data_IF_649094958475
#
_entry.id   IF_649094958475
#
_cell.length_a   1.000
_cell.length_b   1.000
_cell.length_c   1.000
_cell.angle_alpha   90.00
_cell.angle_beta   90.00
_cell.angle_gamma   90.00
#
_symmetry.space_group_name_H-M   'P 1'
#
loop_
_entity.id
_entity.type
_entity.pdbx_description
1 polymer ?
#
# COMPACT_ATOMS: atom_id res chain seq x y z
N UNK A 1 11.95 -34.85 -12.88
CA UNK A 1 13.03 -34.32 -11.91
C UNK A 1 13.00 -32.44 -12.63
N UNK A 2 12.44 -31.94 -12.04
CA UNK A 2 12.22 -30.44 -12.51
C UNK A 2 13.12 -29.66 -11.84
N UNK A 3 14.34 -28.96 -12.89
CA UNK A 3 15.25 -28.31 -12.06
C UNK A 3 14.27 -26.88 -11.34
N UNK A 4 14.91 -25.92 -10.98
CA UNK A 4 14.04 -24.28 -10.52
C UNK A 4 14.86 -23.67 -10.98
N UNK A 5 15.84 -23.71 -11.98
CA UNK A 5 16.86 -23.66 -13.12
C UNK A 5 17.43 -24.00 -14.12
N UNK A 6 16.80 -23.71 -15.31
CA UNK A 6 17.22 -24.56 -16.75
C UNK A 6 18.74 -24.68 -16.60
N UNK A 7 19.71 -25.57 -16.03
CA UNK A 7 21.52 -25.27 -16.17
C UNK A 7 21.28 -24.50 -17.97
N UNK A 8 20.60 -24.95 -18.53
CA UNK A 8 20.92 -24.61 -20.64
C UNK A 8 20.58 -23.43 -20.07
N UNK A 9 19.93 -22.64 -19.74
CA UNK A 9 19.57 -21.09 -20.09
C UNK A 9 19.84 -20.22 -18.69
N UNK A 10 20.82 -20.75 -18.26
CA UNK A 10 21.44 -19.96 -16.80
C UNK A 10 22.28 -19.08 -17.31
N UNK A 11 22.21 -17.54 -17.00
CA UNK A 11 24.19 -16.71 -17.19
C UNK A 11 24.92 -17.21 -16.66
N UNK A 12 25.19 -18.01 -16.20
CA UNK A 12 26.52 -18.45 -15.07
C UNK A 12 27.57 -19.41 -16.23
N UNK A 13 29.17 -19.28 -15.71
CA UNK A 13 29.80 -19.94 -16.51
C UNK A 13 30.04 -20.96 -15.71
N UNK A 14 30.46 -22.26 -16.34
CA UNK A 14 30.90 -23.16 -16.01
C UNK A 14 32.31 -23.55 -15.38
N UNK A 15 32.82 -24.31 -14.89
CA UNK A 15 34.30 -24.51 -14.75
C UNK A 15 34.71 -25.07 -16.01
N UNK A 16 36.28 -24.87 -16.11
CA UNK A 16 37.23 -25.50 -16.89
C UNK A 16 36.69 -26.79 -17.27
N UNK A 17 36.21 -27.32 -18.68
CA UNK A 17 35.89 -28.86 -18.41
C UNK A 17 34.06 -29.54 -18.29
N UNK A 18 33.70 -28.21 -18.06
CA UNK A 18 32.18 -28.96 -17.00
C UNK A 18 31.47 -27.93 -18.45
N UNK A 19 30.26 -28.65 -18.80
CA UNK A 19 29.31 -27.88 -19.59
C UNK A 19 27.65 -28.38 -18.77
N UNK A 20 26.72 -27.86 -19.79
CA UNK A 20 25.19 -27.64 -18.79
C UNK A 20 24.55 -29.22 -19.12
N UNK A 21 25.31 -29.95 -19.89
CA UNK A 21 25.09 -31.15 -20.49
C UNK A 21 25.47 -32.49 -19.13
N UNK A 22 26.54 -32.16 -18.62
CA UNK A 22 27.24 -32.37 -17.11
C UNK A 22 26.07 -32.30 -16.27
N UNK A 23 25.66 -31.63 -16.01
CA UNK A 23 24.96 -31.54 -14.55
C UNK A 23 23.45 -31.89 -15.23
N UNK A 24 23.30 -31.79 -16.79
CA UNK A 24 21.33 -32.06 -16.44
C UNK A 24 21.63 -33.84 -16.96
N UNK A 25 22.37 -34.74 -16.87
CA UNK A 25 22.40 -35.91 -17.08
C UNK A 25 22.36 -36.92 -16.03
N UNK A 26 23.56 -36.55 -15.04
CA UNK A 26 24.24 -36.54 -13.05
C UNK A 26 23.44 -36.75 -11.99
N UNK A 27 22.44 -35.83 -11.99
CA UNK A 27 21.84 -35.56 -11.14
C UNK A 27 22.44 -35.19 -10.10
N UNK A 28 23.32 -34.26 -10.00
CA UNK A 28 24.04 -33.36 -9.47
C UNK A 28 23.75 -32.02 -9.46
N UNK A 29 24.43 -31.71 -7.64
CA UNK A 29 23.38 -30.38 -7.53
C UNK A 29 24.78 -29.02 -8.29
N UNK A 30 23.78 -28.61 -8.95
CA UNK A 30 24.77 -27.72 -9.61
C UNK A 30 25.04 -26.25 -8.33
N UNK A 31 26.35 -26.28 -8.45
CA UNK A 31 26.66 -25.01 -7.45
C UNK A 31 27.18 -23.92 -8.13
N UNK A 32 26.51 -22.68 -8.73
CA UNK A 32 26.91 -21.79 -9.02
C UNK A 32 28.39 -20.93 -8.18
N UNK A 33 29.64 -21.14 -9.09
CA UNK A 33 30.67 -20.49 -8.32
C UNK A 33 30.34 -18.90 -8.88
N UNK A 34 29.97 -18.20 -8.52
CA UNK A 34 30.35 -16.45 -8.76
C UNK A 34 31.84 -16.30 -8.93
N UNK A 35 32.32 -15.40 -9.99
CA UNK A 35 33.51 -15.37 -10.64
C UNK A 35 33.93 -14.77 -8.80
N UNK A 36 34.84 -15.11 -7.84
CA UNK A 36 35.65 -14.83 -6.83
C UNK A 36 36.41 -13.58 -7.77
N UNK A 37 36.15 -12.45 -7.36
CA UNK A 37 37.24 -11.29 -8.05
C UNK A 37 38.26 -11.64 -8.06
N UNK A 38 39.10 -11.36 -9.42
CA UNK A 38 40.17 -11.27 -9.12
C UNK A 38 40.70 -10.88 -8.01
N UNK A 39 42.10 -11.33 -7.00
CA UNK A 39 42.88 -10.67 -5.97
C UNK A 39 43.69 -9.66 -6.98
N UNK A 40 43.07 -8.75 -7.21
CA UNK A 40 43.95 -7.59 -8.01
C UNK A 40 44.06 -5.92 -7.37
N UNK A 41 44.68 -4.88 -8.23
CA UNK A 41 44.75 -4.03 -7.40
C UNK A 41 43.46 -3.19 -6.42
N UNK A 42 43.07 -3.43 -6.93
CA UNK A 42 41.50 -2.52 -6.69
C UNK A 42 40.85 -3.77 -5.73
N UNK A 43 41.46 -4.31 -4.85
CA UNK A 43 40.25 -5.51 -3.69
C UNK A 43 40.38 -4.73 -2.22
N UNK A 44 41.27 -3.31 -1.97
CA UNK A 44 41.52 -2.90 -0.63
C UNK A 44 40.38 -1.68 -1.08
N UNK A 45 40.31 -1.71 -2.09
CA UNK A 45 39.77 0.04 -2.51
C UNK A 45 37.94 -0.59 -2.66
N UNK A 46 37.52 -1.33 -3.60
CA UNK A 46 36.13 -1.81 -3.58
C UNK A 46 36.08 -2.45 -2.52
N UNK A 47 36.66 -3.05 -1.45
CA UNK A 47 36.39 -3.08 -0.05
C UNK A 47 35.81 -2.14 0.82
N UNK A 48 36.75 -1.22 0.68
CA UNK A 48 36.54 0.11 1.09
C UNK A 48 35.65 0.71 0.66
N UNK A 49 35.09 1.26 -0.28
CA UNK A 49 34.61 1.85 -0.99
C UNK A 49 33.02 0.79 -0.73
N UNK A 50 32.60 -0.25 -0.76
CA UNK A 50 31.85 -1.30 -0.67
C UNK A 50 31.13 -0.97 1.11
N UNK A 51 31.87 -1.03 2.19
CA UNK A 51 32.11 -0.90 3.50
C UNK A 51 32.07 -2.84 3.70
N UNK A 52 32.82 -3.00 2.94
CA UNK A 52 32.97 -4.58 3.18
C UNK A 52 34.11 -4.61 4.45
N UNK A 53 33.95 -5.00 5.26
CA UNK A 53 34.93 -5.35 6.85
C UNK A 53 36.17 -5.69 6.29
N UNK A 54 37.66 -4.91 6.32
CA UNK A 54 38.93 -5.73 6.00
C UNK A 54 38.84 -6.77 6.46
N UNK A 55 38.45 -7.46 7.80
CA UNK A 55 38.66 -8.83 8.52
C UNK A 55 38.07 -9.52 8.42
N UNK A 56 36.54 -9.65 7.28
CA UNK A 56 35.79 -10.53 6.55
C UNK A 56 36.48 -11.24 6.16
N UNK A 57 36.35 -12.57 6.07
CA UNK A 57 37.56 -13.96 5.30
C UNK A 57 36.75 -14.34 4.15
N UNK A 58 34.99 -14.31 4.19
CA UNK A 58 34.39 -14.97 3.67
C UNK A 58 32.71 -14.16 2.71
N UNK A 59 33.10 -14.45 1.74
CA UNK A 59 31.45 -13.42 1.14
C UNK A 59 30.58 -14.10 2.02
N UNK A 60 30.22 -14.57 2.35
CA UNK A 60 28.86 -15.15 3.21
C UNK A 60 28.69 -14.33 4.52
N UNK A 61 29.81 -13.78 5.11
CA UNK A 61 29.94 -12.45 6.03
C UNK A 61 29.32 -11.09 5.61
N UNK A 62 29.19 -10.93 4.33
CA UNK A 62 28.97 -9.86 3.36
C UNK A 62 27.46 -9.84 3.69
N UNK A 63 26.73 -8.24 3.89
CA UNK A 63 25.30 -8.51 3.34
C UNK A 63 24.65 -8.57 1.97
N UNK A 64 23.70 -8.71 1.49
CA UNK A 64 22.99 -8.05 0.06
C UNK A 64 24.06 -7.43 -0.84
N UNK A 65 23.85 -5.84 0.05
CA UNK A 65 23.84 -4.58 -0.51
C UNK A 65 25.85 -4.52 -0.91
N UNK A 66 26.43 -4.87 0.02
CA UNK A 66 27.82 -5.05 0.02
C UNK A 66 28.39 -6.08 -1.27
N UNK A 67 27.21 -7.04 -1.08
CA UNK A 67 27.92 -7.69 -2.50
C UNK A 67 27.89 -7.52 -3.70
N UNK A 68 26.47 -7.04 -3.96
CA UNK A 68 26.16 -6.27 -5.30
C UNK A 68 27.19 -5.11 -5.71
N UNK A 69 27.46 -4.19 -4.40
CA UNK A 69 28.59 -3.16 -4.79
C UNK A 69 29.75 -3.94 -5.38
N UNK A 70 30.72 -5.01 -4.32
CA UNK A 70 31.53 -5.62 -4.74
C UNK A 70 31.96 -6.13 -6.19
N UNK A 71 30.49 -7.24 -6.23
CA UNK A 71 30.68 -7.79 -7.69
C UNK A 71 30.65 -6.82 -8.98
N UNK A 72 29.90 -5.78 -8.63
CA UNK A 72 29.38 -5.03 -9.60
C UNK A 72 31.08 -3.92 -9.73
N UNK A 73 31.74 -3.64 -8.92
CA UNK A 73 33.25 -3.32 -9.22
C UNK A 73 34.06 -4.57 -9.71
N UNK A 74 34.04 -5.77 -9.50
CA UNK A 74 34.76 -6.55 -9.66
C UNK A 74 34.56 -6.58 -11.35
N UNK A 75 33.39 -7.08 -12.03
CA UNK A 75 33.01 -6.87 -13.02
C UNK A 75 33.33 -5.58 -14.16
N UNK A 76 32.57 -4.29 -13.40
CA UNK A 76 32.54 -3.32 -14.47
C UNK A 76 34.50 -2.69 -14.31
N UNK A 77 35.36 -2.97 -13.27
CA UNK A 77 36.93 -2.29 -12.93
C UNK A 77 36.10 -0.87 -12.64
N UNK A 78 35.03 -0.59 -12.58
CA UNK A 78 34.61 0.94 -11.73
C UNK A 78 34.15 1.02 -10.92
N UNK A 79 34.88 1.49 -9.43
CA UNK A 79 34.30 1.88 -8.28
C UNK A 79 33.22 2.84 -8.00
N UNK A 80 33.27 4.08 -9.42
CA UNK A 80 31.39 4.87 -9.06
C UNK A 80 30.63 3.64 -9.51
N UNK A 81 30.71 3.37 -10.62
CA UNK A 81 29.79 2.54 -11.37
C UNK A 81 28.99 1.40 -9.36
N UNK A 82 30.14 0.90 -9.07
CA UNK A 82 29.36 0.27 -7.58
C UNK A 82 29.01 0.98 -6.63
N UNK A 83 29.53 2.23 -6.24
CA UNK A 83 28.98 3.05 -5.18
C UNK A 83 27.60 3.66 -5.82
N UNK A 84 27.01 3.80 -7.08
CA UNK A 84 25.73 4.08 -7.55
C UNK A 84 25.25 2.42 -7.35
N UNK A 85 25.23 1.19 -7.62
CA UNK A 85 24.94 -0.04 -7.40
C UNK A 85 24.20 -0.40 -5.99
N UNK A 86 25.24 -0.03 -5.10
CA UNK A 86 24.84 0.01 -3.38
C UNK A 86 24.35 1.27 -3.10
N UNK A 87 23.99 2.39 -3.78
CA UNK A 87 22.66 3.41 -3.54
C UNK A 87 21.01 2.75 -4.47
N UNK A 88 21.36 2.06 -5.14
CA UNK A 88 20.14 1.78 -5.92
C UNK A 88 20.08 0.41 -4.69
N UNK A 89 20.48 -0.26 -4.62
CA UNK A 89 20.22 -1.54 -3.40
C UNK A 89 19.41 -0.95 -2.11
N UNK A 90 20.61 -0.07 -1.27
CA UNK A 90 20.01 0.59 -0.04
C UNK A 90 18.67 1.27 -0.66
N UNK A 91 18.13 1.93 -1.44
CA UNK A 91 16.97 2.63 -1.80
C UNK A 91 15.92 1.35 -2.16
N UNK A 92 16.24 0.23 -2.64
CA UNK A 92 15.29 -1.11 -2.68
C UNK A 92 15.28 -1.49 -1.37
N UNK A 93 15.74 -1.75 -0.61
CA UNK A 93 15.71 -2.11 0.63
C UNK A 93 14.78 -1.32 1.66
N UNK A 94 15.17 -0.03 1.71
CA UNK A 94 14.00 0.97 1.60
C UNK A 94 12.54 0.58 1.47
N UNK A 95 12.30 1.01 0.29
CA UNK A 95 10.91 0.32 -0.63
C UNK A 95 10.26 -1.03 -0.27
N UNK A 96 11.56 -1.51 -0.77
CA UNK A 96 10.76 -3.35 0.24
C UNK A 96 10.04 -2.90 1.81
N UNK A 97 10.91 -2.18 2.42
CA UNK A 97 10.50 -2.12 4.33
C UNK A 97 9.20 -1.72 4.17
N UNK A 98 9.17 -0.22 3.29
CA UNK A 98 7.73 0.64 3.42
C UNK A 98 6.83 -0.04 2.49
N UNK A 99 6.93 -1.10 1.74
CA UNK A 99 5.64 -1.95 1.29
C UNK A 99 5.10 -3.23 2.46
N UNK A 100 6.24 -3.79 2.54
CA UNK A 100 5.92 -4.93 4.14
C UNK A 100 5.75 -4.31 4.98
N UNK A 101 5.75 -2.92 5.58
CA UNK A 101 5.48 -2.56 6.80
C UNK A 101 5.00 -0.99 6.73
N UNK A 102 3.63 -0.83 6.49
CA UNK A 102 3.38 0.22 6.12
C UNK A 102 2.31 0.98 7.67
N UNK A 103 2.02 2.09 7.71
CA UNK A 103 0.93 2.16 8.89
C UNK A 103 -0.05 1.22 8.37
N UNK A 104 -0.81 0.77 8.86
CA UNK A 104 -1.83 0.29 9.14
C UNK A 104 -3.07 0.44 9.43
N UNK A 105 -4.42 1.07 8.77
CA UNK A 105 -5.49 1.36 9.51
C UNK A 105 -6.29 0.51 10.01
N UNK A 106 -6.98 1.04 11.05
CA UNK A 106 -8.15 -0.08 11.46
C UNK A 106 -8.78 -0.76 10.77
N UNK A 107 -8.91 -2.46 10.58
CA UNK A 107 -9.39 -3.50 10.23
C UNK A 107 -11.35 -3.25 9.87
N UNK A 108 -11.47 -2.27 10.94
CA UNK A 108 -12.90 -2.46 11.46
C UNK A 108 -13.56 -1.12 10.83
N UNK A 109 -12.74 0.12 10.17
CA UNK A 109 -13.22 0.82 9.28
C UNK A 109 -14.04 0.48 8.09
N UNK A 110 -14.82 0.95 8.11
CA UNK A 110 -16.59 0.52 6.90
C UNK A 110 -15.55 1.41 5.55
N UNK A 111 -15.48 0.55 4.91
CA UNK A 111 -15.34 0.64 3.09
C UNK A 111 -16.75 1.53 2.54
N UNK A 112 -18.05 1.49 3.39
CA UNK A 112 -18.56 2.61 2.80
C UNK A 112 -19.83 2.75 4.20
N UNK A 113 -20.09 4.15 3.90
CA UNK A 113 -21.26 4.81 4.87
C UNK A 113 -22.10 5.42 4.47
N UNK A 114 -23.06 4.93 4.81
CA UNK A 114 -24.27 5.89 4.72
C UNK A 114 -24.54 7.37 5.41
N UNK A 115 -24.42 8.11 4.69
CA UNK A 115 -24.96 9.76 5.68
C UNK A 115 -26.12 10.46 5.18
N UNK A 116 -26.54 11.05 5.79
CA UNK A 116 -27.64 11.51 5.54
C UNK A 116 -27.43 13.48 5.44
N UNK A 117 -28.30 14.16 4.37
CA UNK A 117 -28.27 15.23 4.43
C UNK A 117 -28.74 16.32 6.00
N UNK A 118 -28.08 17.64 5.88
CA UNK A 118 -27.52 18.18 7.21
C UNK A 118 -27.14 17.27 8.44
N UNK A 119 -26.60 15.96 8.32
CA UNK A 119 -26.14 15.41 9.31
C UNK A 119 -24.65 15.89 9.17
N UNK A 120 -23.64 15.95 10.57
CA UNK A 120 -22.20 16.05 10.41
C UNK A 120 -21.55 14.61 10.98
N UNK A 121 -20.46 14.38 9.70
CA UNK A 121 -20.70 13.01 9.60
C UNK A 121 -19.19 13.64 10.51
N UNK A 122 -18.92 12.03 11.57
CA UNK A 122 -17.01 11.89 12.09
C UNK A 122 -16.81 10.66 12.23
N UNK A 123 -15.31 10.56 11.53
CA UNK A 123 -15.01 9.52 11.09
C UNK A 123 -13.49 9.39 11.94
N UNK A 124 -13.12 8.72 12.45
CA UNK A 124 -11.92 8.33 13.26
C UNK A 124 -11.30 7.47 12.69
N UNK A 125 -9.78 8.13 12.15
CA UNK A 125 -9.40 7.49 10.68
C UNK A 125 -7.92 6.75 11.29
N UNK A 126 -7.86 6.25 12.39
CA UNK A 126 -6.75 5.82 13.27
C UNK A 126 -6.01 4.30 12.56
N UNK A 127 -4.60 4.68 12.39
CA UNK A 127 -3.62 3.81 12.06
C UNK A 127 -2.81 3.70 12.99
N UNK A 128 -1.91 2.81 12.47
CA UNK A 128 -0.91 2.13 13.78
C UNK A 128 0.22 1.19 12.53
N UNK A 129 1.25 1.78 13.15
CA UNK A 129 3.16 1.48 13.09
C UNK A 129 3.70 0.30 13.86
N UNK A 130 4.59 -0.41 13.58
CA UNK A 130 5.50 -1.18 14.43
C UNK A 130 6.71 0.30 14.72
N UNK A 131 7.28 0.97 13.66
CA UNK A 131 8.30 1.87 13.87
C UNK A 131 8.09 3.05 14.89
N UNK A 132 6.71 3.61 14.96
CA UNK A 132 6.50 4.88 15.48
C UNK A 132 4.98 4.54 16.15
N UNK A 133 5.18 5.34 17.18
CA UNK A 133 3.99 5.98 18.18
C UNK A 133 3.10 7.21 17.44
N UNK A 134 3.51 7.70 16.91
CA UNK A 134 3.48 8.87 15.72
C UNK A 134 3.15 8.36 14.46
N UNK A 135 2.11 8.98 14.07
CA UNK A 135 0.96 9.37 12.66
C UNK A 135 0.85 10.59 12.06
N UNK A 136 0.78 10.79 11.36
CA UNK A 136 0.43 12.28 10.92
C UNK A 136 -0.13 11.66 9.98
N UNK A 137 -1.96 12.18 9.86
CA UNK A 137 -2.69 12.55 8.73
C UNK A 137 -3.34 13.14 7.80
N UNK A 138 -3.51 12.74 6.76
CA UNK A 138 -3.53 14.04 5.72
C UNK A 138 -5.08 13.65 4.58
N UNK A 139 -5.51 14.39 4.45
CA UNK A 139 -6.84 14.40 3.45
C UNK A 139 -6.37 14.37 2.05
N UNK A 140 -6.39 13.35 1.38
CA UNK A 140 -5.90 13.19 -0.14
C UNK A 140 -6.97 13.78 -0.89
N UNK A 141 -8.43 13.33 -0.48
CA UNK A 141 -9.14 13.18 -1.55
C UNK A 141 -10.89 13.66 -0.42
N UNK A 142 -11.62 14.44 -0.58
CA UNK A 142 -12.83 14.36 0.31
C UNK A 142 -14.05 15.43 -0.32
N UNK A 143 -15.04 15.48 0.32
CA UNK A 143 -16.06 16.92 0.17
C UNK A 143 -15.55 17.88 0.35
N UNK A 144 -15.59 19.18 -0.42
CA UNK A 144 -15.43 20.13 -0.11
C UNK A 144 -16.11 21.05 1.36
N UNK A 145 -15.00 21.54 2.10
CA UNK A 145 -15.36 21.87 3.57
C UNK A 145 -15.24 20.81 4.41
N UNK A 146 -14.92 19.39 4.36
CA UNK A 146 -14.40 18.77 4.91
C UNK A 146 -13.22 19.23 5.48
N UNK A 147 -13.11 18.85 6.91
CA UNK A 147 -11.73 18.66 7.93
C UNK A 147 -11.16 17.84 8.15
N UNK A 148 -9.59 17.43 8.43
CA UNK A 148 -9.45 16.52 9.00
C UNK A 148 -7.89 17.01 10.43
N UNK A 149 -8.23 16.21 11.27
CA UNK A 149 -7.59 16.91 12.08
C UNK A 149 -6.27 16.05 11.87
N UNK A 150 -4.65 16.27 11.62
CA UNK A 150 -3.42 15.37 11.17
C UNK A 150 -3.09 14.79 12.07
N UNK A 151 -3.14 15.49 13.33
CA UNK A 151 -2.40 14.53 14.40
C UNK A 151 -3.17 13.13 15.08
N UNK A 152 -4.55 13.49 15.08
CA UNK A 152 -5.57 12.75 15.58
C UNK A 152 -6.76 11.34 14.47
N UNK A 153 -6.57 12.08 12.81
CA UNK A 153 -6.97 11.70 12.47
C UNK A 153 -8.56 11.47 12.27
N UNK A 154 -9.01 12.59 12.49
CA UNK A 154 -10.49 12.88 13.09
C UNK A 154 -11.13 13.83 11.94
N UNK A 155 -11.80 12.83 11.28
CA UNK A 155 -12.46 13.83 9.67
C UNK A 155 -13.54 14.45 10.60
N UNK A 156 -14.41 15.12 9.89
CA UNK A 156 -15.61 15.84 10.05
C UNK A 156 -15.93 16.55 8.68
N UNK A 157 -17.19 16.82 8.54
CA UNK A 157 -17.99 17.28 7.97
C UNK A 157 -19.04 17.25 7.39
N UNK A 158 -20.35 18.85 7.46
CA UNK A 158 -21.57 18.51 7.66
C UNK A 158 -21.75 18.26 5.84
N UNK A 159 -22.97 17.29 5.80
CA UNK A 159 -23.54 17.15 4.21
C UNK A 159 -24.37 18.25 4.17
N UNK A 160 -24.06 19.09 2.95
CA UNK A 160 -24.89 20.03 2.57
C UNK A 160 -26.51 19.40 2.12
N UNK A 161 -27.38 20.58 2.58
CA UNK A 161 -28.95 20.70 1.82
C UNK A 161 -28.91 20.18 0.20
N UNK A 162 -27.76 20.92 -0.25
CA UNK A 162 -27.52 20.87 -1.78
C UNK A 162 -27.19 19.87 -2.57
N UNK A 163 -26.72 18.66 -1.77
CA UNK A 163 -25.93 17.61 -2.45
C UNK A 163 -26.96 16.49 -2.49
N UNK A 164 -26.33 16.41 -3.83
CA UNK A 164 -27.73 15.23 -4.51
C UNK A 164 -27.84 13.78 -3.89
N UNK A 165 -28.82 13.62 -3.87
CA UNK A 165 -29.67 12.14 -2.75
C UNK A 165 -29.15 10.84 -3.97
N UNK A 166 -28.58 9.41 -3.69
CA UNK A 166 -27.70 8.59 -3.73
C UNK A 166 -26.40 8.52 -4.30
N UNK A 167 -25.97 10.34 -4.12
CA UNK A 167 -24.56 10.47 -4.82
C UNK A 167 -23.52 9.50 -3.53
N UNK A 168 -22.14 9.33 -4.36
CA UNK A 168 -21.29 8.59 -4.00
C UNK A 168 -20.31 9.45 -4.18
N UNK A 169 -19.60 9.63 -2.60
CA UNK A 169 -18.93 10.60 -2.38
C UNK A 169 -17.24 9.69 -1.78
N UNK A 170 -16.01 9.22 -2.49
CA UNK A 170 -15.11 9.13 -2.20
C UNK A 170 -14.35 10.11 -1.24
N UNK A 171 -14.33 9.61 0.32
CA UNK A 171 -12.81 10.10 1.33
C UNK A 171 -11.94 9.35 0.76
N UNK A 172 -10.14 9.78 0.69
CA UNK A 172 -9.30 9.33 0.93
C UNK A 172 -8.37 10.38 1.89
N UNK A 173 -7.75 9.07 2.80
CA UNK A 173 -7.13 9.44 3.50
C UNK A 173 -5.60 8.71 3.94
N UNK A 174 -4.54 9.71 3.80
CA UNK A 174 -3.12 8.86 4.22
C UNK A 174 -2.97 8.75 5.65
N UNK A 175 -1.79 7.84 5.87
CA UNK A 175 -1.11 7.87 7.47
C UNK A 175 0.22 7.77 6.74
N UNK A 176 0.79 8.67 7.70
CA UNK A 176 2.60 8.39 7.78
C UNK A 176 3.12 8.37 9.05
N UNK A 177 3.88 7.55 9.15
CA UNK A 177 4.34 7.08 10.32
C UNK A 177 5.97 8.18 10.59
N UNK A 178 6.42 8.65 11.78
CA UNK A 178 7.17 10.14 11.61
C UNK A 178 8.49 9.35 12.21
N UNK A 179 8.92 8.02 11.60
CA UNK A 179 10.06 7.31 12.12
C UNK A 179 11.04 7.33 10.73
N UNK A 180 10.18 6.61 9.73
CA UNK A 180 10.93 6.73 8.69
C UNK A 180 9.51 6.44 7.09
N UNK A 181 8.74 7.41 7.53
CA UNK A 181 8.00 7.92 6.75
C UNK A 181 7.39 7.40 5.71
N UNK A 182 7.18 6.24 5.82
CA UNK A 182 5.87 5.02 5.37
C UNK A 182 4.78 5.99 5.38
N UNK A 183 4.27 5.53 4.49
CA UNK A 183 3.20 5.83 3.70
C UNK A 183 1.82 5.08 3.45
N UNK A 184 0.84 4.76 4.35
CA UNK A 184 -0.29 4.15 3.76
C UNK A 184 -2.09 5.36 3.00
N UNK A 185 -2.61 5.01 2.65
CA UNK A 185 -4.24 5.32 2.37
C UNK A 185 -5.06 4.54 2.50
N UNK A 186 -5.96 5.22 2.92
CA UNK A 186 -7.51 4.33 3.13
C UNK A 186 -8.60 5.21 2.75
N UNK A 187 -9.28 4.38 1.58
CA UNK A 187 -10.20 4.74 0.96
C UNK A 187 -11.92 4.35 1.54
N UNK A 188 -13.05 5.26 1.75
CA UNK A 188 -14.18 5.07 1.77
C UNK A 188 -15.08 5.78 1.14
N UNK A 189 -16.47 5.40 1.28
CA UNK A 189 -17.51 6.00 0.13
C UNK A 189 -18.32 6.49 0.90
N UNK A 190 -19.01 7.67 0.80
CA UNK A 190 -19.94 8.08 1.73
C UNK A 190 -21.09 8.64 1.07
N UNK A 191 -22.47 7.39 0.82
CA UNK A 191 -23.09 7.48 0.44
C UNK A 191 -24.59 8.65 1.00
N UNK A 192 -24.89 9.32 -0.36
CA UNK A 192 -25.60 10.28 0.48
C UNK A 192 -27.54 9.83 0.22
N UNK A 193 -28.07 9.65 1.20
CA UNK A 193 -29.73 10.06 1.35
C UNK A 193 -30.47 10.95 2.42
N UNK A 194 -31.47 10.66 1.93
CA UNK A 194 -32.57 11.82 2.52
C UNK A 194 -33.25 10.93 3.53
N UNK A 195 -33.29 11.60 4.99
CA UNK A 195 -34.04 10.96 5.96
C UNK A 195 -35.28 10.92 5.45
N UNK A 196 -35.96 10.02 5.72
CA UNK A 196 -37.56 9.47 5.23
C UNK A 196 -38.44 10.36 6.33
N UNK A 197 -39.23 11.03 6.02
CA UNK A 197 -40.20 11.83 6.55
C UNK A 197 -41.73 10.80 6.41
N UNK A 198 -41.64 9.69 7.69
CA UNK A 198 -43.37 9.72 7.70
C UNK A 198 -44.34 10.68 7.37
N UNK A 199 -45.02 10.46 6.18
CA UNK A 199 -46.29 11.49 5.60
C UNK A 199 -46.97 10.98 6.36
N UNK A 200 -47.54 11.64 7.55
CA UNK A 200 -48.90 10.98 8.74
C UNK A 200 -50.20 11.92 7.84
N UNK A 201 -50.73 11.18 6.85
CA UNK A 201 -51.80 11.98 6.51
C UNK A 201 -53.12 11.34 7.15
N UNK A 202 -53.35 12.22 7.89
CA UNK A 202 -54.10 12.32 8.35
C UNK A 202 -55.55 12.50 7.80
N UNK A 203 -56.22 11.42 7.33
CA UNK A 203 -57.33 11.20 6.27
C UNK A 203 -58.33 12.21 7.11
N UNK A 204 -58.94 13.24 7.28
CA UNK A 204 -60.63 13.95 7.85
C UNK A 204 -61.63 13.30 7.07
N UNK A 205 -61.85 12.28 7.29
CA UNK A 205 -63.14 11.70 6.82
C UNK A 205 -64.34 12.76 7.09
N UNK A 206 -65.00 13.87 6.53
CA UNK A 206 -66.37 14.18 7.15
C UNK A 206 -67.08 13.52 6.91
N UNK A 207 -68.35 13.37 7.60
CA UNK A 207 -68.88 12.61 7.24
C UNK A 207 -69.96 13.47 6.89
N UNK A 208 -70.22 13.32 5.65
CA UNK A 208 -71.65 13.97 4.88
C UNK A 208 -72.77 12.65 5.35
N UNK A 209 -73.69 13.44 6.42
CA UNK A 209 -74.57 13.31 6.86
C UNK A 209 -75.59 13.75 5.76
N UNK A 210 -76.24 13.42 4.72
CA UNK A 210 -77.59 13.92 4.04
C UNK A 210 -79.07 13.04 4.46
N UNK A 211 -79.85 13.90 5.16
CA UNK A 211 -81.17 13.59 5.22
C UNK A 211 -82.09 13.23 4.25
N UNK A 212 -82.70 12.28 3.85
CA UNK A 212 -84.23 11.99 2.97
C UNK A 212 -84.48 13.13 2.52
N UNK A 213 -85.55 12.57 1.68
CA UNK A 213 -86.94 12.31 1.53
C UNK A 213 -87.68 11.69 0.47
N UNK A 214 -88.78 10.43 0.06
CA UNK A 214 -88.98 9.59 -0.74
C UNK A 214 -90.77 10.27 -0.56
N UNK A 215 -91.00 10.46 -1.43
CA UNK A 215 -92.45 10.07 -2.27
C UNK A 215 -92.32 9.79 -3.57
N UNK A 216 -93.02 8.91 -4.17
CA UNK A 216 -94.56 8.37 -4.23
C UNK A 216 -95.59 9.19 -4.85
N UNK A 217 -95.50 8.22 -6.57
CA UNK A 217 -96.37 8.46 -7.12
C UNK A 217 -97.55 9.68 -7.56
N UNK A 218 -97.76 9.97 -8.80
CA UNK A 218 -99.47 10.16 -9.45
C UNK A 218 -98.83 10.79 -10.81
N UNK A 219 -99.26 9.87 -12.07
CA UNK A 219 -99.89 9.54 -13.18
C UNK A 219 -99.75 8.39 -14.11
#
# INVERSE_FOLDING_TARGET
>A
MSWAIDPTRSLFYYETNDNASFYAYQNQRYRPRFVEPVAGSLESDAREACNIPMNATSSSEWTPIQRTCYYDIAVTQDIDFGLVSRQAAEQQTEQREAIRNPPQFNSQLSLTRIVFIDQLVEISFQAISEFSSSIIYKLLHGPDEATLDEATGQFQWTVPRGTVVSSRIPVKVSAQDTTYNFTSAYELVLKIQQKSIASIFTISTLLFILPFIAEIMIL
#
